data_IF_365296130678
#
_entry.id   IF_365296130678
#
_cell.length_a   1.000
_cell.length_b   1.000
_cell.length_c   1.000
_cell.angle_alpha   90.00
_cell.angle_beta   90.00
_cell.angle_gamma   90.00
#
_symmetry.space_group_name_H-M   'P 1'
#
loop_
_entity.id
_entity.type
_entity.pdbx_description
1 polymer ?
#
# COMPACT_ATOMS: atom_id res chain seq x y z
N UNK A 1 15.57 -14.28 10.93
CA UNK A 1 14.39 -12.75 10.92
C UNK A 1 14.84 -11.90 10.69
N UNK A 2 15.81 -11.55 10.00
CA UNK A 2 16.07 -10.40 9.50
C UNK A 2 15.49 -9.96 7.92
N UNK A 3 15.12 -11.59 6.90
CA UNK A 3 14.05 -12.04 6.10
C UNK A 3 13.02 -11.56 6.11
N UNK A 4 11.97 -12.19 7.50
CA UNK A 4 11.41 -12.08 7.76
C UNK A 4 10.54 -10.52 7.83
N UNK A 5 11.33 -9.63 8.14
CA UNK A 5 11.15 -8.31 8.45
C UNK A 5 11.34 -7.34 7.53
N UNK A 6 12.11 -7.26 6.46
CA UNK A 6 12.36 -7.36 4.92
C UNK A 6 10.92 -7.31 4.08
N UNK A 7 10.59 -9.11 3.84
CA UNK A 7 9.10 -9.20 3.50
C UNK A 7 8.06 -8.79 3.74
N UNK A 8 7.80 -7.95 5.10
CA UNK A 8 7.20 -7.38 5.85
C UNK A 8 6.92 -5.83 5.35
N UNK A 9 8.08 -5.30 5.33
CA UNK A 9 8.49 -4.25 4.66
C UNK A 9 8.34 -3.37 3.10
N UNK A 10 8.78 -4.79 2.22
CA UNK A 10 8.13 -5.21 0.71
C UNK A 10 7.09 -5.15 0.68
N UNK A 11 6.35 -6.13 1.42
CA UNK A 11 4.31 -6.16 1.20
C UNK A 11 3.41 -5.12 2.13
N UNK A 12 4.29 -4.54 2.73
CA UNK A 12 3.66 -3.39 3.54
C UNK A 12 3.57 -1.96 2.70
N UNK A 13 4.60 -1.77 1.83
CA UNK A 13 4.79 -0.40 0.61
C UNK A 13 4.32 -1.04 -0.37
N UNK A 14 4.18 -1.92 -1.03
CA UNK A 14 3.17 -2.41 -2.45
C UNK A 14 1.67 -2.43 -1.75
N UNK A 15 1.31 -2.66 -0.85
CA UNK A 15 0.09 -2.58 0.10
C UNK A 15 -0.44 -0.90 -0.22
N UNK A 16 0.45 -0.46 0.04
CA UNK A 16 0.02 1.21 0.61
C UNK A 16 0.60 1.71 -0.66
N UNK A 17 1.21 1.66 -1.43
CA UNK A 17 1.31 2.58 -2.94
C UNK A 17 1.27 2.18 -4.01
N UNK A 18 0.96 0.12 -4.16
CA UNK A 18 0.65 -0.22 -5.96
C UNK A 18 -0.75 -0.56 -5.96
N UNK A 19 -1.10 -1.71 -4.82
CA UNK A 19 -1.80 -2.35 -5.09
C UNK A 19 -3.63 -1.96 -4.78
N UNK A 20 -4.29 -1.58 -5.80
CA UNK A 20 -5.66 -1.49 -5.93
C UNK A 20 -6.70 -1.87 -4.77
N UNK A 21 -7.72 -0.79 -4.48
CA UNK A 21 -8.35 -1.54 -3.88
C UNK A 21 -9.79 -1.09 -4.16
N UNK A 22 -10.63 -2.14 -4.13
CA UNK A 22 -12.22 -1.58 -4.71
C UNK A 22 -13.11 -0.74 -3.40
N UNK A 23 -12.62 -0.90 -2.51
CA UNK A 23 -13.36 0.00 -1.25
C UNK A 23 -12.52 1.71 -1.52
N UNK A 24 -11.76 2.17 -2.38
CA UNK A 24 -11.06 2.91 -2.32
C UNK A 24 -11.19 3.32 -3.76
N UNK A 25 -12.18 2.88 -4.22
CA UNK A 25 -12.64 3.26 -5.74
C UNK A 25 -11.28 3.01 -6.66
N UNK A 26 -10.53 1.51 -6.39
CA UNK A 26 -9.41 0.81 -7.16
C UNK A 26 -8.22 2.16 -7.03
N UNK A 27 -8.27 2.80 -6.08
CA UNK A 27 -6.59 3.49 -5.95
C UNK A 27 -6.20 2.66 -5.31
N UNK A 28 -4.33 3.22 -4.61
CA UNK A 28 -4.02 2.87 -3.39
C UNK A 28 -4.09 3.19 -2.16
N UNK A 29 -3.89 3.44 -1.01
CA UNK A 29 -4.45 4.11 0.21
C UNK A 29 -3.70 5.36 -0.29
N UNK A 30 -2.36 5.60 -0.54
CA UNK A 30 -1.29 6.59 -0.54
C UNK A 30 -2.41 7.81 -1.85
N UNK A 31 -2.75 7.04 -2.76
CA UNK A 31 -3.22 7.91 -3.78
C UNK A 31 -4.73 8.48 -3.26
N UNK A 32 -5.59 7.21 -2.94
CA UNK A 32 -6.33 7.87 -2.30
C UNK A 32 -6.31 8.86 -1.15
N UNK A 33 -5.58 9.17 -0.02
CA UNK A 33 -5.01 10.34 0.57
C UNK A 33 -4.46 11.69 0.00
N UNK A 34 -4.24 11.17 -1.09
CA UNK A 34 -3.69 12.82 -1.87
C UNK A 34 -5.08 13.13 -2.67
N UNK A 35 -5.96 12.30 -2.99
CA UNK A 35 -7.20 12.96 -3.81
C UNK A 35 -8.14 13.67 -2.61
N UNK A 36 -8.07 13.06 -1.23
CA UNK A 36 -8.78 13.61 -0.33
C UNK A 36 -8.30 14.94 0.34
N UNK A 37 -6.89 15.08 0.34
CA UNK A 37 -6.65 16.53 0.37
C UNK A 37 -6.78 17.88 -0.70
#
# INVERSE_FOLDING_TARGET
MEEAKELIMQWKNHYNTERPHSSLNYLSPVDFVKQAA
#
